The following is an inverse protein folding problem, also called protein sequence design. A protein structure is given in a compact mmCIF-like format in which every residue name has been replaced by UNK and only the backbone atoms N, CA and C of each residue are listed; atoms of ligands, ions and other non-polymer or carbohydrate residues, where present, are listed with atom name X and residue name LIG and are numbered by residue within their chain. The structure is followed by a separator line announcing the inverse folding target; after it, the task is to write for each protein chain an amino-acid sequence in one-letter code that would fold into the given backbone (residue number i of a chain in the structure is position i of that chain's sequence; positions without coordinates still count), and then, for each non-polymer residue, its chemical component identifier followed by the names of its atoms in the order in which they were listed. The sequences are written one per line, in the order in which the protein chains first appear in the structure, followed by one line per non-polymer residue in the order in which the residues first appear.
data_IF_173773997135
#
_entry.id   IF_173773997135
#
_cell.length_a   1.000
_cell.length_b   1.000
_cell.length_c   1.000
_cell.angle_alpha   90.00
_cell.angle_beta   90.00
_cell.angle_gamma   90.00
#
_symmetry.space_group_name_H-M   'P 1'
#
loop_
_entity.id
_entity.type
_entity.pdbx_description
1 polymer ?
#
# COMPACT_ATOMS: atom_id res chain seq x y z
N UNK A 1 -49.20 -44.50 10.40
CA UNK A 1 -48.62 -44.68 11.35
C UNK A 1 -47.20 -45.29 10.56
N UNK A 2 -46.27 -44.51 10.57
CA UNK A 2 -44.56 -44.55 10.30
C UNK A 2 -43.91 -45.33 11.27
N UNK A 3 -43.00 -45.72 11.16
CA UNK A 3 -41.50 -45.45 11.92
C UNK A 3 -40.48 -45.97 11.37
N UNK A 4 -39.29 -45.08 11.18
CA UNK A 4 -37.71 -45.64 11.61
C UNK A 4 -37.43 -45.77 10.33
N UNK A 5 -36.52 -44.84 9.60
CA UNK A 5 -35.23 -44.60 9.15
C UNK A 5 -34.13 -45.28 10.00
N UNK A 6 -33.44 -45.46 8.80
CA UNK A 6 -31.23 -45.54 9.33
C UNK A 6 -30.84 -46.87 9.01
N UNK A 7 -30.30 -46.33 7.77
CA UNK A 7 -29.13 -47.52 7.12
C UNK A 7 -28.24 -45.98 7.00
N UNK A 8 -27.54 -45.48 7.96
CA UNK A 8 -26.50 -45.21 7.41
C UNK A 8 -25.00 -45.60 7.01
N UNK A 9 -24.99 -45.79 5.28
CA UNK A 9 -23.98 -46.14 4.84
C UNK A 9 -22.94 -45.28 4.79
N UNK A 10 -21.99 -45.19 5.31
CA UNK A 10 -21.04 -44.12 5.80
C UNK A 10 -20.24 -44.50 3.80
N UNK A 11 -20.22 -43.40 3.35
CA UNK A 11 -19.68 -43.37 2.17
C UNK A 11 -18.69 -42.67 2.22
N UNK A 12 -17.15 -43.14 2.68
CA UNK A 12 -16.04 -42.55 3.27
C UNK A 12 -15.60 -42.06 1.74
N UNK A 13 -14.85 -40.54 1.91
CA UNK A 13 -14.56 -39.49 0.89
C UNK A 13 -13.49 -39.86 0.67
N UNK A 14 -13.11 -41.05 -0.54
CA UNK A 14 -12.39 -41.82 -1.04
C UNK A 14 -11.91 -41.19 -2.03
N UNK A 15 -11.41 -39.83 -1.73
CA UNK A 15 -10.82 -39.29 -3.04
C UNK A 15 -10.97 -37.37 -2.58
N UNK A 16 -10.22 -37.22 -1.70
CA UNK A 16 -8.93 -36.01 -1.94
C UNK A 16 -7.75 -35.93 -2.99
N UNK A 17 -8.17 -35.88 -4.20
CA UNK A 17 -7.69 -35.21 -5.30
C UNK A 17 -7.92 -34.12 -5.05
N UNK A 18 -6.50 -33.48 -4.87
CA UNK A 18 -6.52 -32.61 -5.25
C UNK A 18 -7.63 -31.98 -6.34
N UNK A 19 -8.91 -31.21 -6.48
CA UNK A 19 -9.12 -30.21 -7.69
C UNK A 19 -8.19 -29.55 -8.55
N UNK A 20 -7.62 -30.47 -8.85
CA UNK A 20 -6.96 -29.43 -10.07
C UNK A 20 -7.76 -28.87 -10.56
N UNK A 21 -8.79 -27.86 -10.22
CA UNK A 21 -9.32 -26.76 -11.28
C UNK A 21 -8.72 -26.26 -12.43
N UNK A 22 -9.28 -26.65 -13.80
CA UNK A 22 -8.46 -26.35 -14.83
C UNK A 22 -8.11 -24.84 -14.59
N UNK A 23 -7.29 -23.85 -14.74
CA UNK A 23 -6.85 -22.45 -14.37
C UNK A 23 -7.99 -22.04 -15.38
N UNK A 24 -8.88 -21.10 -15.00
CA UNK A 24 -10.05 -20.73 -16.06
C UNK A 24 -9.30 -20.07 -17.13
N UNK A 25 -9.63 -20.72 -18.48
CA UNK A 25 -9.04 -19.46 -19.43
C UNK A 25 -9.52 -18.30 -19.29
N UNK A 26 -8.26 -17.57 -19.34
CA UNK A 26 -8.58 -15.94 -19.03
C UNK A 26 -9.74 -15.62 -20.20
N UNK A 27 -11.27 -15.03 -19.53
CA UNK A 27 -11.88 -14.74 -20.43
C UNK A 27 -11.67 -13.60 -21.48
N UNK A 28 -11.50 -14.11 -22.60
CA UNK A 28 -10.71 -12.53 -23.65
C UNK A 28 -11.73 -11.25 -23.18
N UNK A 29 -13.28 -11.47 -22.81
CA UNK A 29 -13.19 -9.99 -22.74
C UNK A 29 -13.07 -9.07 -21.49
N UNK A 30 -12.61 -9.97 -20.30
CA UNK A 30 -12.48 -9.63 -19.47
C UNK A 30 -11.12 -8.71 -19.45
N UNK A 31 -10.32 -9.40 -19.96
CA UNK A 31 -9.05 -9.39 -20.53
C UNK A 31 -8.85 -7.91 -21.44
N UNK A 32 -9.71 -8.12 -22.03
CA UNK A 32 -10.29 -6.88 -23.03
C UNK A 32 -10.42 -5.55 -22.21
N UNK A 33 -11.22 -5.69 -21.84
CA UNK A 33 -11.80 -4.64 -20.30
C UNK A 33 -10.66 -4.34 -19.71
N UNK A 34 -9.78 -5.25 -18.99
CA UNK A 34 -8.89 -4.64 -17.96
C UNK A 34 -7.61 -4.23 -18.94
N UNK A 35 -7.87 -3.89 -20.35
CA UNK A 35 -6.47 -3.34 -20.76
C UNK A 35 -7.42 -2.04 -20.82
N UNK A 36 -8.82 -2.01 -21.44
CA UNK A 36 -9.20 -0.82 -21.45
C UNK A 36 -8.90 0.15 -20.37
N UNK A 37 -9.24 -0.54 -19.33
CA UNK A 37 -9.43 -0.20 -17.87
C UNK A 37 -7.73 0.80 -17.62
N UNK A 38 -7.08 -0.09 -17.80
CA UNK A 38 -5.50 0.42 -17.64
C UNK A 38 -5.16 1.34 -18.67
N UNK A 39 -5.74 2.12 -19.66
CA UNK A 39 -5.40 2.52 -20.59
C UNK A 39 -5.80 3.89 -19.88
N UNK A 40 -7.38 4.03 -19.15
CA UNK A 40 -7.91 4.53 -19.26
C UNK A 40 -7.62 5.65 -17.97
N UNK A 41 -6.78 4.52 -16.61
CA UNK A 41 -6.19 5.19 -15.54
C UNK A 41 -4.90 5.81 -15.93
N UNK A 42 -4.35 5.38 -17.07
CA UNK A 42 -2.76 5.86 -17.80
C UNK A 42 -3.44 7.14 -17.95
N UNK A 43 -4.29 7.71 -19.13
CA UNK A 43 -4.21 8.36 -19.47
C UNK A 43 -4.51 9.39 -17.89
N UNK A 44 -5.76 9.42 -17.22
CA UNK A 44 -6.30 10.35 -16.00
C UNK A 44 -4.56 10.14 -15.02
N UNK A 45 -3.54 9.30 -14.70
CA UNK A 45 -2.38 9.23 -14.27
C UNK A 45 -1.95 10.62 -15.13
N UNK A 46 -1.59 10.44 -16.14
CA UNK A 46 -0.57 11.63 -17.13
C UNK A 46 -1.12 12.68 -16.94
N UNK A 47 -2.45 12.85 -17.35
CA UNK A 47 -3.21 14.60 -16.62
C UNK A 47 -2.76 14.79 -15.35
N UNK A 48 -2.96 13.86 -14.51
CA UNK A 48 -2.55 14.21 -13.11
C UNK A 48 -1.41 14.66 -12.68
N UNK A 49 -0.14 13.80 -13.73
CA UNK A 49 1.55 14.42 -13.38
C UNK A 49 1.32 15.34 -13.80
N UNK A 50 0.68 15.79 -15.39
CA UNK A 50 1.00 17.19 -15.88
C UNK A 50 0.39 18.43 -15.22
N UNK A 51 -0.48 18.10 -14.59
CA UNK A 51 -1.32 19.75 -13.58
C UNK A 51 -0.55 19.54 -12.57
N UNK A 52 -0.36 18.35 -12.10
CA UNK A 52 0.34 18.32 -10.24
C UNK A 52 1.80 18.79 -10.50
N UNK A 53 2.70 19.17 -11.39
CA UNK A 53 3.78 19.49 -11.23
C UNK A 53 4.25 20.47 -10.37
N UNK A 54 3.45 21.75 -9.83
CA UNK A 54 3.44 22.78 -8.80
C UNK A 54 3.83 22.00 -7.91
N UNK A 55 3.33 20.78 -7.55
CA UNK A 55 2.61 19.82 -6.07
C UNK A 55 4.03 18.86 -6.03
N UNK A 56 4.38 18.70 -7.15
CA UNK A 56 5.63 17.43 -7.22
C UNK A 56 6.67 18.50 -6.52
N UNK A 57 7.09 19.63 -6.86
CA UNK A 57 8.20 20.51 -6.61
C UNK A 57 8.03 20.99 -5.07
N UNK A 58 6.96 21.22 -4.67
CA UNK A 58 7.06 21.45 -3.66
C UNK A 58 6.97 19.80 -2.33
N UNK A 59 6.20 18.69 -2.90
CA UNK A 59 6.76 17.51 -2.09
C UNK A 59 8.21 17.41 -2.88
N UNK A 60 8.61 17.73 -3.52
CA UNK A 60 10.84 17.47 -3.39
C UNK A 60 11.34 17.90 -2.25
N UNK A 61 10.90 19.60 -2.26
CA UNK A 61 11.30 20.05 -0.94
C UNK A 61 10.79 19.59 -0.09
N UNK A 62 10.03 19.16 0.64
CA UNK A 62 9.52 18.32 1.75
C UNK A 62 10.28 17.95 2.20
N UNK A 63 10.81 16.78 0.96
CA UNK A 63 11.66 15.54 1.03
C UNK A 63 12.79 15.83 1.75
N UNK A 64 13.44 16.86 0.66
CA UNK A 64 14.82 17.47 0.54
C UNK A 64 15.13 17.50 2.35
N UNK A 65 14.03 18.35 2.78
CA UNK A 65 14.48 19.33 4.43
C UNK A 65 14.20 18.41 5.12
N UNK A 66 13.29 16.72 4.79
CA UNK A 66 13.42 15.51 5.97
C UNK A 66 14.65 14.77 5.93
N UNK A 67 15.42 14.42 4.56
CA UNK A 67 16.71 14.52 4.30
C UNK A 67 17.63 14.56 5.32
N UNK A 68 17.55 15.55 5.87
CA UNK A 68 18.24 16.39 7.04
C UNK A 68 17.82 15.67 8.32
N UNK A 69 17.10 15.02 8.37
CA UNK A 69 16.72 13.77 9.96
C UNK A 69 17.41 12.59 9.53
N UNK A 70 17.34 11.79 10.70
CA UNK A 70 17.39 10.09 10.94
C UNK A 70 16.16 9.61 11.20
N UNK A 71 15.62 8.36 10.43
CA UNK A 71 14.23 8.11 10.31
C UNK A 71 13.79 8.01 11.89
N UNK A 72 12.28 8.17 12.15
CA UNK A 72 11.69 8.29 12.78
C UNK A 72 12.00 7.05 13.94
N UNK A 73 12.29 7.13 15.31
CA UNK A 73 12.48 5.93 16.50
C UNK A 73 11.05 6.12 17.27
N UNK A 74 10.69 5.18 17.94
CA UNK A 74 9.49 4.73 18.39
C UNK A 74 10.07 4.46 20.18
N UNK A 75 9.83 5.19 21.12
CA UNK A 75 9.99 5.49 22.69
C UNK A 75 9.41 4.25 22.95
N UNK A 76 9.61 4.18 24.71
CA UNK A 76 9.17 2.97 25.20
C UNK A 76 7.55 3.53 25.81
N UNK A 77 7.65 5.02 26.00
CA UNK A 77 6.05 5.50 26.12
C UNK A 77 5.31 5.63 25.37
N UNK A 78 5.55 5.49 24.01
CA UNK A 78 4.77 5.45 22.45
C UNK A 78 5.13 6.99 21.90
N UNK A 79 6.05 7.32 22.23
CA UNK A 79 6.39 8.81 21.71
C UNK A 79 7.62 8.48 20.04
N UNK A 80 7.41 9.26 19.33
CA UNK A 80 8.62 9.41 17.88
C UNK A 80 9.14 10.59 18.46
N UNK A 81 10.45 9.96 18.04
CA UNK A 81 11.48 10.87 18.19
C UNK A 81 12.64 11.29 16.70
N UNK A 82 12.64 11.99 16.09
CA UNK A 82 13.24 12.47 14.54
C UNK A 82 14.44 12.87 14.51
N UNK A 83 15.63 12.43 14.87
CA UNK A 83 16.75 13.37 15.20
C UNK A 83 17.69 13.90 13.77
N UNK A 84 18.23 14.73 14.02
CA UNK A 84 19.10 16.17 13.06
C UNK A 84 19.81 15.37 12.35
N UNK A 85 20.28 14.92 11.37
CA UNK A 85 21.81 14.48 11.28
C UNK A 85 23.03 15.14 11.28
N UNK A 86 22.69 16.42 11.03
CA UNK A 86 23.72 17.59 11.20
C UNK A 86 23.53 19.02 12.23
N UNK A 87 24.05 19.11 13.30
CA UNK A 87 23.56 20.25 14.61
C UNK A 87 23.62 21.28 13.43
N UNK A 88 22.19 22.63 13.95
CA UNK A 88 22.02 23.79 13.18
C UNK A 88 23.82 24.70 14.01
N UNK A 89 24.26 25.63 13.19
CA UNK A 89 24.99 26.43 13.49
C UNK A 89 24.59 27.07 14.69
N UNK A 90 25.26 27.44 15.76
CA UNK A 90 25.33 28.13 16.83
C UNK A 90 24.72 29.53 16.90
N UNK A 91 23.66 29.68 17.08
CA UNK A 91 23.09 30.85 16.72
C UNK A 91 24.11 32.12 17.59
N UNK A 92 25.21 32.78 16.25
CA UNK A 92 25.78 34.03 16.86
C UNK A 92 25.20 34.67 17.97
N UNK A 93 25.89 34.75 19.11
CA UNK A 93 25.13 35.11 20.43
C UNK A 93 24.85 36.47 20.16
N UNK A 94 23.02 36.88 19.73
CA UNK A 94 22.16 37.74 19.66
C UNK A 94 22.44 38.71 20.69
N UNK A 95 23.42 39.50 20.77
CA UNK A 95 23.30 40.43 21.50
C UNK A 95 21.73 41.16 21.68
N UNK A 96 21.41 40.70 23.21
CA UNK A 96 20.19 41.09 23.41
C UNK A 96 20.67 41.97 24.63
N UNK A 97 20.28 43.42 23.59
CA UNK A 97 20.79 44.62 24.11
C UNK A 97 19.45 44.72 25.31
N UNK A 98 19.42 44.41 26.38
CA UNK A 98 19.19 44.37 27.34
C UNK A 98 18.64 45.63 28.28
#
# INVERSE_FOLDING_TARGET
MLPAIGLALALAPVGALAQESPVPSPNPALTQGAQKLSEGLRLLFQGLLTEGQEGWEQLGGWLDDLSAYEPPERLPNGDIIIRRKAPLPDPEAGETDL
#
